data_IF_326034569767
#
_entry.id   IF_326034569767
#
_cell.length_a   1.000
_cell.length_b   1.000
_cell.length_c   1.000
_cell.angle_alpha   90.00
_cell.angle_beta   90.00
_cell.angle_gamma   90.00
#
_symmetry.space_group_name_H-M   'P 1'
#
loop_
_entity.id
_entity.type
_entity.pdbx_description
1 polymer ?
#
# COMPACT_ATOMS: atom_id res chain seq x y z
N UNK A 1 -32.93 17.90 -0.92
CA UNK A 1 -31.80 17.40 0.21
C UNK A 1 -31.52 16.04 0.05
N UNK A 2 -30.08 16.01 -0.31
CA UNK A 2 -29.24 14.71 -0.87
C UNK A 2 -27.89 14.63 -0.41
N UNK A 3 -27.85 14.89 0.74
CA UNK A 3 -26.25 15.11 0.99
C UNK A 3 -25.90 14.64 2.42
N UNK A 4 -26.81 14.25 3.03
CA UNK A 4 -26.55 13.89 4.53
C UNK A 4 -26.25 12.53 5.31
N UNK A 5 -26.77 11.45 4.69
CA UNK A 5 -26.73 9.97 4.44
C UNK A 5 -25.16 9.57 5.01
N UNK A 6 -24.46 9.45 3.53
CA UNK A 6 -23.15 8.84 3.38
C UNK A 6 -22.14 9.59 4.29
N UNK A 7 -22.26 10.87 4.11
CA UNK A 7 -21.44 11.44 4.82
C UNK A 7 -21.19 11.26 6.57
N UNK A 8 -22.64 11.13 7.49
CA UNK A 8 -22.73 11.00 8.57
C UNK A 8 -21.85 9.28 8.84
N UNK A 9 -22.41 8.46 7.88
CA UNK A 9 -21.74 7.35 7.91
C UNK A 9 -20.47 6.78 7.84
N UNK A 10 -19.67 7.79 6.98
CA UNK A 10 -18.05 7.79 7.10
C UNK A 10 -17.88 8.16 8.19
N UNK A 11 -18.29 9.27 8.58
CA UNK A 11 -17.51 9.89 10.05
C UNK A 11 -17.91 9.17 11.31
N UNK A 12 -19.06 8.20 10.89
CA UNK A 12 -19.21 6.88 12.41
C UNK A 12 -18.35 6.32 12.47
N UNK A 13 -18.19 5.46 10.84
CA UNK A 13 -17.50 4.46 11.05
C UNK A 13 -15.90 4.87 11.18
N UNK A 14 -15.51 5.86 10.43
CA UNK A 14 -14.16 6.41 10.68
C UNK A 14 -13.97 6.57 12.57
N UNK A 15 -14.55 7.05 13.33
CA UNK A 15 -14.47 7.68 14.51
C UNK A 15 -14.19 6.38 15.63
N UNK A 16 -15.25 5.80 15.05
CA UNK A 16 -15.61 4.43 15.83
C UNK A 16 -14.10 3.90 15.67
N UNK A 17 -13.40 3.40 14.63
CA UNK A 17 -12.65 2.43 14.36
C UNK A 17 -11.20 3.09 14.99
N UNK A 18 -11.30 4.81 14.75
CA UNK A 18 -9.57 5.85 15.35
C UNK A 18 -9.63 5.41 16.69
N UNK A 19 -11.16 5.43 17.39
CA UNK A 19 -11.11 5.52 18.84
C UNK A 19 -10.62 4.31 19.23
N UNK A 20 -10.65 2.97 19.10
CA UNK A 20 -9.89 1.83 18.62
C UNK A 20 -8.37 1.67 18.53
N UNK A 21 -7.84 2.16 17.58
CA UNK A 21 -6.66 2.30 16.53
C UNK A 21 -5.84 3.60 17.39
N UNK A 22 -6.26 4.42 17.61
CA UNK A 22 -5.39 5.76 18.16
C UNK A 22 -6.34 6.18 19.86
N UNK A 23 -6.75 6.01 20.96
CA UNK A 23 -7.39 6.22 21.44
C UNK A 23 -6.93 7.55 22.35
N UNK A 24 -5.72 7.55 22.44
CA UNK A 24 -4.89 8.96 22.83
C UNK A 24 -4.85 10.05 22.05
N UNK A 25 -4.84 10.46 20.75
CA UNK A 25 -5.28 11.32 19.77
C UNK A 25 -6.74 11.58 19.29
N UNK A 26 -6.73 12.65 19.10
CA UNK A 26 -8.32 13.22 18.32
C UNK A 26 -8.51 14.00 16.73
N UNK A 27 -8.83 13.33 16.25
CA UNK A 27 -8.84 12.90 14.26
C UNK A 27 -10.61 13.16 13.99
N UNK A 28 -10.27 14.45 12.99
CA UNK A 28 -11.50 14.71 12.46
C UNK A 28 -11.37 14.68 11.12
N UNK A 29 -12.05 13.96 10.40
CA UNK A 29 -12.87 13.63 8.96
C UNK A 29 -13.90 14.72 8.03
N UNK A 30 -13.12 15.12 7.11
CA UNK A 30 -14.04 16.41 6.81
C UNK A 30 -13.86 15.65 4.84
N UNK A 31 -15.11 16.41 4.90
CA UNK A 31 -15.66 16.55 3.22
C UNK A 31 -15.28 17.63 2.43
N UNK A 32 -13.85 17.10 1.43
CA UNK A 32 -13.90 18.64 0.91
C UNK A 32 -13.78 18.34 -1.01
N UNK A 33 -14.97 18.58 -1.09
CA UNK A 33 -15.35 18.13 -3.10
C UNK A 33 -14.19 18.80 -3.93
N UNK A 34 -13.67 19.85 -3.07
CA UNK A 34 -12.79 20.51 -3.69
C UNK A 34 -11.06 20.11 -3.47
N UNK A 35 -10.79 19.18 -3.00
CA UNK A 35 -9.81 18.86 -2.85
C UNK A 35 -8.70 17.88 -4.11
N UNK A 36 -7.36 18.06 -4.49
CA UNK A 36 -7.00 17.77 -5.34
C UNK A 36 -6.15 16.90 -5.04
N UNK A 37 -5.84 15.97 -5.98
CA UNK A 37 -4.50 15.22 -5.67
C UNK A 37 -3.26 15.76 -5.88
N UNK A 38 -1.96 15.69 -5.21
CA UNK A 38 -0.72 16.24 -5.29
C UNK A 38 -0.56 17.79 -5.09
N UNK A 39 -1.57 18.56 -4.55
CA UNK A 39 -2.05 19.94 -4.35
C UNK A 39 -1.45 19.47 -2.14
N UNK A 40 -0.71 18.97 -1.88
CA UNK A 40 -0.58 18.98 -0.77
C UNK A 40 0.16 20.48 -0.16
N UNK A 41 -0.36 20.75 1.03
CA UNK A 41 0.20 21.57 2.15
C UNK A 41 1.15 21.28 3.32
N UNK A 42 2.50 21.73 3.59
CA UNK A 42 3.14 21.24 4.50
C UNK A 42 3.27 20.38 5.31
N UNK A 43 3.61 19.35 5.75
CA UNK A 43 3.42 18.04 6.19
C UNK A 43 2.25 17.43 6.17
N UNK A 44 1.24 17.36 5.25
CA UNK A 44 0.24 16.89 4.77
C UNK A 44 0.70 15.77 3.85
N UNK A 45 -0.02 14.37 4.11
CA UNK A 45 0.20 12.89 3.14
C UNK A 45 -0.80 12.78 2.49
N UNK A 46 -0.33 11.72 1.20
CA UNK A 46 -1.61 11.66 0.50
C UNK A 46 -1.91 10.17 0.61
N UNK A 47 -3.05 9.31 0.45
CA UNK A 47 -3.58 8.46 -0.18
C UNK A 47 -4.44 8.30 -0.57
N UNK A 48 -4.68 7.85 -1.88
CA UNK A 48 -5.53 6.95 -2.85
C UNK A 48 -5.81 5.92 -3.24
N UNK A 49 -7.31 5.64 -2.46
CA UNK A 49 -7.69 4.48 -3.09
C UNK A 49 -8.19 4.85 -4.39
N UNK A 50 -8.13 3.63 -5.03
CA UNK A 50 -8.40 3.47 -6.83
C UNK A 50 -9.49 2.69 -6.94
N UNK A 51 -9.35 1.50 -5.83
CA UNK A 51 -10.54 0.36 -6.36
C UNK A 51 -12.19 -0.33 -5.64
N UNK A 52 -12.17 1.21 -5.41
CA UNK A 52 -13.49 1.44 -4.16
C UNK A 52 -14.79 0.87 -5.39
N UNK A 53 -15.69 -0.04 -4.78
CA UNK A 53 -16.89 0.12 -5.45
C UNK A 53 -17.70 0.96 -5.08
N UNK A 54 -18.52 1.50 -5.95
CA UNK A 54 -19.97 1.53 -5.92
C UNK A 54 -21.18 1.78 -6.56
N UNK A 55 -22.26 2.27 -6.04
CA UNK A 55 -23.68 2.61 -6.98
C UNK A 55 -23.76 3.99 -7.43
N UNK A 56 -23.80 4.13 -8.61
CA UNK A 56 -24.26 5.58 -9.14
C UNK A 56 -25.53 5.59 -9.35
N UNK A 57 -25.91 6.97 -9.25
CA UNK A 57 -27.64 7.23 -9.82
C UNK A 57 -27.77 8.48 -10.74
N UNK A 58 -28.17 8.81 -11.59
CA UNK A 58 -28.46 9.61 -12.18
C UNK A 58 -29.82 10.13 -12.14
N UNK A 59 -30.05 11.41 -11.40
CA UNK A 59 -31.39 12.15 -11.21
C UNK A 59 -31.94 12.44 -12.30
N UNK A 60 -31.56 12.97 -13.48
CA UNK A 60 -31.50 13.25 -14.70
C UNK A 60 -32.57 12.49 -15.53
N UNK A 61 -31.91 11.07 -15.86
CA UNK A 61 -32.52 9.98 -16.71
C UNK A 61 -32.68 8.53 -15.98
N UNK A 62 -32.75 8.92 -14.55
CA UNK A 62 -32.74 7.56 -13.80
C UNK A 62 -31.94 6.74 -13.82
N UNK A 63 -30.88 6.54 -14.65
CA UNK A 63 -29.67 5.54 -15.21
C UNK A 63 -29.10 5.11 -14.06
N UNK A 64 -28.83 4.44 -13.32
CA UNK A 64 -28.32 3.50 -12.30
C UNK A 64 -26.92 2.39 -12.80
N UNK A 65 -25.67 2.65 -12.30
CA UNK A 65 -24.77 1.99 -12.88
C UNK A 65 -23.64 1.39 -11.44
N UNK A 66 -23.07 0.17 -11.67
CA UNK A 66 -21.95 0.17 -10.36
C UNK A 66 -20.77 0.44 -11.44
N UNK A 67 -19.62 0.59 -10.61
CA UNK A 67 -18.01 0.68 -10.77
C UNK A 67 -17.19 0.04 -9.48
N UNK A 68 -16.46 -0.77 -10.17
CA UNK A 68 -15.62 -1.37 -9.11
C UNK A 68 -14.15 -0.03 -9.22
N UNK A 69 -14.31 0.97 -10.28
CA UNK A 69 -13.00 1.74 -10.32
C UNK A 69 -13.54 3.57 -9.60
N UNK A 70 -14.02 3.03 -8.54
CA UNK A 70 -14.46 4.55 -7.50
C UNK A 70 -13.05 4.92 -7.10
N UNK A 71 -12.93 6.00 -6.85
CA UNK A 71 -11.38 7.00 -6.76
C UNK A 71 -12.21 7.25 -5.45
N UNK A 72 -11.25 7.66 -4.23
CA UNK A 72 -11.22 8.28 -3.36
C UNK A 72 -9.78 9.03 -2.81
N UNK A 73 -9.68 10.22 -2.53
CA UNK A 73 -8.59 10.71 -2.44
C UNK A 73 -8.64 11.31 -0.69
N UNK A 74 -7.76 10.89 0.15
CA UNK A 74 -7.15 11.63 1.40
C UNK A 74 -6.20 12.00 1.56
N UNK A 75 -6.42 13.23 2.02
CA UNK A 75 -5.45 14.12 2.26
C UNK A 75 -5.47 13.87 3.98
N UNK A 76 -4.06 13.71 4.61
CA UNK A 76 -4.11 13.56 5.97
C UNK A 76 -3.13 13.96 6.74
N UNK A 77 -2.89 14.68 7.85
CA UNK A 77 -1.70 15.78 8.34
C UNK A 77 -2.68 15.11 9.96
N UNK A 78 -1.07 15.14 11.06
CA UNK A 78 -0.96 14.78 11.97
C UNK A 78 0.09 15.60 12.83
N UNK A 79 -0.84 16.36 14.16
CA UNK A 79 -0.01 17.81 14.77
C UNK A 79 0.47 16.56 15.86
N UNK A 80 1.62 15.79 15.89
CA UNK A 80 2.28 15.03 17.00
C UNK A 80 2.48 15.44 18.60
N UNK A 81 2.42 17.34 18.07
CA UNK A 81 2.54 17.98 20.00
C UNK A 81 0.86 18.27 20.14
N UNK A 82 0.23 18.40 19.60
CA UNK A 82 -1.25 18.62 19.79
C UNK A 82 -2.06 17.26 20.00
N UNK A 83 -1.49 16.31 19.32
CA UNK A 83 -2.30 14.67 19.20
C UNK A 83 -3.17 14.54 18.52
N UNK A 84 -3.26 15.37 17.76
CA UNK A 84 -4.24 16.01 16.73
C UNK A 84 -4.05 15.70 15.24
N UNK A 85 -5.09 15.09 14.59
CA UNK A 85 -4.57 14.57 13.59
C UNK A 85 -6.50 15.25 12.48
N UNK A 86 -6.14 15.05 11.18
CA UNK A 86 -7.20 15.65 10.15
C UNK A 86 -7.16 14.98 9.09
N UNK A 87 -8.16 14.38 8.93
CA UNK A 87 -8.55 13.37 7.77
C UNK A 87 -9.35 14.78 6.57
N UNK A 88 -9.11 14.81 5.57
CA UNK A 88 -9.60 15.92 4.16
C UNK A 88 -10.14 14.43 3.41
N UNK A 89 -11.19 14.50 2.52
CA UNK A 89 -11.98 13.64 1.72
C UNK A 89 -12.57 13.84 0.70
N UNK A 90 -12.10 13.88 -0.57
CA UNK A 90 -13.04 13.59 -1.79
C UNK A 90 -13.19 11.98 -2.39
N UNK A 91 -14.40 12.00 -2.44
CA UNK A 91 -15.05 11.23 -3.32
C UNK A 91 -14.71 11.39 -5.09
N UNK A 92 -14.49 10.97 -6.03
CA UNK A 92 -14.12 11.23 -7.43
C UNK A 92 -15.73 11.01 -7.91
N UNK A 93 -16.38 11.12 -8.92
CA UNK A 93 -17.52 11.02 -9.22
C UNK A 93 -17.91 10.34 -10.72
N UNK A 94 -18.29 9.55 -10.72
CA UNK A 94 -18.85 9.03 -12.66
C UNK A 94 -19.93 10.19 -13.09
N UNK A 95 -19.64 10.66 -14.35
CA UNK A 95 -20.72 11.14 -15.01
C UNK A 95 -21.47 10.00 -15.77
N UNK A 96 -23.06 9.78 -15.66
CA UNK A 96 -23.86 9.11 -16.62
C UNK A 96 -23.41 9.22 -18.49
N UNK A 97 -22.81 7.98 -18.49
CA UNK A 97 -22.79 7.78 -20.26
C UNK A 97 -24.01 7.25 -20.65
N UNK A 98 -25.43 7.77 -20.45
CA UNK A 98 -26.45 7.30 -21.16
C UNK A 98 -26.52 8.73 -21.58
N UNK A 99 -26.93 9.64 -21.01
CA UNK A 99 -27.78 10.78 -21.02
C UNK A 99 -26.05 11.84 -21.65
N UNK A 100 -25.04 11.76 -21.34
CA UNK A 100 -24.32 12.37 -21.39
C UNK A 100 -23.75 13.91 -20.53
N UNK A 101 -24.92 14.13 -19.84
CA UNK A 101 -25.75 15.49 -19.05
C UNK A 101 -26.27 14.92 -17.54
N UNK A 102 -24.56 14.71 -16.72
CA UNK A 102 -25.38 14.77 -15.36
C UNK A 102 -24.43 15.96 -14.61
N UNK A 103 -25.13 17.02 -14.59
CA UNK A 103 -24.39 17.88 -13.25
C UNK A 103 -24.11 17.12 -12.56
N UNK A 104 -22.62 17.44 -12.04
CA UNK A 104 -22.16 16.70 -10.84
C UNK A 104 -22.80 16.60 -10.28
N UNK A 105 -23.72 17.20 -9.63
CA UNK A 105 -24.62 17.53 -8.02
C UNK A 105 -25.36 16.23 -7.08
N UNK A 106 -25.55 15.23 -7.62
CA UNK A 106 -26.37 14.35 -6.86
C UNK A 106 -26.46 12.86 -7.30
N UNK A 107 -25.23 12.34 -7.99
CA UNK A 107 -24.78 10.72 -8.06
C UNK A 107 -24.73 10.75 -6.99
N UNK A 108 -25.88 9.70 -6.04
CA UNK A 108 -25.33 9.40 -4.58
C UNK A 108 -24.36 8.07 -4.69
N UNK A 109 -23.31 8.20 -4.15
CA UNK A 109 -22.13 7.16 -4.36
C UNK A 109 -22.29 6.57 -2.83
N UNK A 110 -21.99 5.23 -2.30
CA UNK A 110 -21.87 4.83 -1.59
C UNK A 110 -22.21 3.92 -0.14
N UNK A 111 -22.88 2.68 -0.63
CA UNK A 111 -23.49 1.96 0.54
C UNK A 111 -22.77 0.50 1.09
N UNK A 112 -22.26 0.39 -0.46
CA UNK A 112 -21.01 -1.04 -0.12
C UNK A 112 -19.24 -0.77 0.04
N UNK A 113 -19.39 -1.21 1.38
CA UNK A 113 -18.11 -1.04 1.88
C UNK A 113 -17.42 -0.38 2.63
N UNK A 114 -18.16 0.56 3.15
CA UNK A 114 -17.61 1.78 4.06
C UNK A 114 -16.37 1.55 5.21
N UNK A 115 -16.45 0.47 5.68
CA UNK A 115 -15.30 -0.55 6.73
C UNK A 115 -14.26 -0.75 6.67
N UNK A 116 -14.02 -1.24 5.22
CA UNK A 116 -12.81 -2.05 4.70
C UNK A 116 -12.12 -0.44 4.02
N UNK A 117 -13.21 0.39 3.41
CA UNK A 117 -12.53 2.11 3.07
C UNK A 117 -11.75 2.53 4.00
N UNK A 118 -12.41 2.29 5.36
CA UNK A 118 -11.64 2.92 6.71
C UNK A 118 -10.75 2.37 7.03
N UNK A 119 -10.60 0.84 7.31
CA UNK A 119 -9.56 0.13 7.67
C UNK A 119 -8.61 0.35 6.71
N UNK A 120 -8.39 0.50 5.25
CA UNK A 120 -7.57 0.90 4.34
C UNK A 120 -7.18 2.05 4.95
N UNK A 121 -7.34 3.60 5.16
CA UNK A 121 -7.47 4.42 5.31
C UNK A 121 -6.79 4.49 6.96
N UNK A 122 -7.19 4.01 7.82
CA UNK A 122 -6.59 3.58 9.25
C UNK A 122 -4.82 3.10 9.44
N UNK A 123 -4.87 1.95 8.30
CA UNK A 123 -3.82 1.11 7.65
C UNK A 123 -2.67 2.67 7.47
N UNK A 124 -3.29 3.19 6.32
CA UNK A 124 -2.16 4.34 5.51
C UNK A 124 -1.81 6.08 6.48
N UNK A 125 -2.83 5.99 7.78
CA UNK A 125 -2.58 6.46 8.79
C UNK A 125 -1.94 6.26 9.58
N UNK A 126 -1.71 4.64 9.97
CA UNK A 126 -0.78 4.60 10.33
C UNK A 126 0.96 3.92 10.12
N UNK A 127 0.94 4.21 8.87
CA UNK A 127 2.31 4.33 7.62
C UNK A 127 2.62 5.22 7.62
N UNK A 128 2.01 6.34 7.27
CA UNK A 128 2.34 7.64 6.87
C UNK A 128 2.75 8.76 8.06
N UNK A 129 1.56 8.28 8.91
CA UNK A 129 1.45 9.76 10.04
C UNK A 129 2.18 9.42 11.27
N UNK A 130 2.05 8.11 11.41
CA UNK A 130 2.69 7.32 12.86
C UNK A 130 3.95 7.27 12.48
N UNK A 131 4.21 6.60 11.31
CA UNK A 131 5.23 5.52 11.15
C UNK A 131 5.47 4.41 11.54
N UNK A 132 4.50 3.47 11.49
CA UNK A 132 3.84 2.25 12.43
C UNK A 132 3.95 1.18 11.23
N UNK A 133 4.06 0.60 11.43
CA UNK A 133 3.58 -1.01 10.90
C UNK A 133 2.03 -0.96 10.42
N UNK A 134 1.30 -0.74 9.11
CA UNK A 134 0.31 -0.69 8.74
C UNK A 134 -0.42 -2.01 8.70
N UNK A 135 0.21 -3.16 8.46
CA UNK A 135 -0.07 -4.24 8.29
C UNK A 135 0.12 -4.97 6.93
N UNK A 136 -0.02 -6.82 6.32
CA UNK A 136 0.48 -6.74 5.31
C UNK A 136 -0.43 -6.33 4.05
N UNK A 137 -1.59 -6.75 4.37
CA UNK A 137 -3.26 -6.55 3.17
C UNK A 137 -3.97 -5.63 3.40
N UNK A 138 -3.82 -4.37 1.87
CA UNK A 138 -4.76 -3.76 2.26
C UNK A 138 -6.46 -4.57 1.87
N UNK A 139 -7.59 -3.86 1.99
CA UNK A 139 -8.48 -4.69 1.61
C UNK A 139 -8.90 -4.44 0.28
N UNK A 140 -8.81 -5.53 -0.56
CA UNK A 140 -9.19 -5.14 -1.91
C UNK A 140 -10.75 -4.70 -1.82
N UNK A 141 -11.52 -3.61 -1.85
CA UNK A 141 -12.94 -3.21 -1.78
C UNK A 141 -13.53 -2.96 -3.37
N UNK A 142 -12.80 -3.72 -4.43
CA UNK A 142 -13.70 -3.97 -5.74
C UNK A 142 -14.31 -5.16 -5.59
N UNK A 143 -15.56 -4.46 -5.74
CA UNK A 143 -16.64 -5.43 -6.36
C UNK A 143 -16.78 -6.26 -7.47
N UNK A 144 -17.65 -7.47 -7.47
CA UNK A 144 -17.24 -8.15 -8.77
C UNK A 144 -17.13 -7.86 -9.67
N UNK A 145 -16.59 -8.63 -10.55
CA UNK A 145 -16.10 -8.50 -11.95
C UNK A 145 -16.91 -8.31 -13.51
N UNK A 146 -18.32 -7.94 -12.63
CA UNK A 146 -18.80 -7.74 -13.62
C UNK A 146 -19.11 -6.47 -13.93
N UNK A 147 -18.31 -5.57 -13.70
CA UNK A 147 -18.45 -4.21 -14.21
C UNK A 147 -17.85 -4.07 -15.31
N UNK A 148 -18.77 -3.80 -16.53
CA UNK A 148 -17.87 -3.25 -17.77
C UNK A 148 -16.52 -2.79 -18.30
N UNK A 149 -16.50 -2.51 -19.37
CA UNK A 149 -14.89 -1.70 -19.65
C UNK A 149 -14.74 -0.22 -19.41
N UNK A 150 -13.49 -0.21 -18.18
CA UNK A 150 -13.83 1.40 -17.51
C UNK A 150 -13.80 2.35 -18.56
N UNK A 151 -14.55 3.31 -18.27
CA UNK A 151 -14.78 4.56 -19.79
C UNK A 151 -14.23 6.16 -18.86
N UNK A 152 -12.66 6.16 -19.26
CA UNK A 152 -12.73 7.21 -18.52
C UNK A 152 -13.46 8.67 -19.07
N UNK A 153 -13.38 8.77 -19.60
CA UNK A 153 -14.83 9.98 -20.48
C UNK A 153 -15.42 10.60 -19.49
N UNK A 154 -15.94 9.17 -18.79
CA UNK A 154 -16.78 9.88 -17.43
C UNK A 154 -16.07 9.51 -16.32
N UNK A 155 -15.07 9.33 -16.11
CA UNK A 155 -14.65 8.88 -15.14
C UNK A 155 -14.16 10.71 -14.46
N UNK A 156 -14.51 11.39 -13.62
CA UNK A 156 -14.09 12.63 -12.78
C UNK A 156 -12.10 12.05 -12.45
N UNK A 157 -12.12 11.16 -11.65
CA UNK A 157 -10.66 11.05 -11.58
C UNK A 157 -9.49 10.56 -12.35
N UNK A 158 -10.08 10.17 -13.54
CA UNK A 158 -9.39 10.08 -15.12
C UNK A 158 -9.41 11.55 -15.46
N UNK A 159 -10.00 12.79 -15.60
CA UNK A 159 -10.43 13.55 -16.27
C UNK A 159 -9.50 14.55 -15.14
N UNK A 160 -9.04 14.38 -13.75
CA UNK A 160 -8.07 14.90 -13.16
C UNK A 160 -6.50 14.38 -13.26
N UNK A 161 -6.54 13.30 -14.76
CA UNK A 161 -4.86 12.80 -14.60
C UNK A 161 -4.75 11.27 -13.93
N UNK A 162 -5.70 11.09 -13.06
CA UNK A 162 -5.44 9.66 -12.34
C UNK A 162 -5.68 8.68 -13.38
N UNK A 163 -4.91 7.47 -13.23
CA UNK A 163 -4.88 6.57 -13.79
C UNK A 163 -5.21 5.08 -13.33
N UNK A 164 -6.22 4.52 -13.45
CA UNK A 164 -6.43 3.30 -12.98
C UNK A 164 -5.29 2.53 -13.49
N UNK A 165 -4.96 1.91 -12.37
CA UNK A 165 -3.97 0.68 -12.81
C UNK A 165 -4.60 -0.77 -12.86
N UNK A 166 -4.21 -1.96 -13.62
CA UNK A 166 -4.44 -3.53 -13.22
C UNK A 166 -4.16 -3.69 -12.37
N UNK A 167 -4.38 -4.67 -11.10
CA UNK A 167 -3.88 -5.36 -10.65
C UNK A 167 -3.07 -6.58 -11.04
N UNK A 168 -2.82 -6.81 -12.19
CA UNK A 168 -2.17 -7.68 -12.76
C UNK A 168 -0.60 -7.50 -12.96
N UNK A 169 -0.49 -5.72 -12.98
CA UNK A 169 1.23 -5.05 -13.04
C UNK A 169 1.73 -4.88 -12.15
N UNK A 170 0.93 -4.83 -10.78
CA UNK A 170 1.48 -4.59 -9.46
C UNK A 170 1.92 -5.87 -8.82
N UNK A 171 1.58 -7.42 -9.55
CA UNK A 171 1.81 -8.47 -9.62
C UNK A 171 3.73 -8.78 -10.22
N UNK A 172 3.25 -8.10 -11.66
CA UNK A 172 4.34 -8.43 -12.35
C UNK A 172 5.25 -7.17 -11.75
N UNK A 173 5.61 -5.85 -11.37
CA UNK A 173 6.18 -5.04 -10.87
C UNK A 173 6.88 -5.87 -9.66
N UNK A 174 6.10 -6.28 -8.65
CA UNK A 174 6.46 -7.11 -7.42
C UNK A 174 7.76 -8.47 -7.44
N UNK A 175 7.04 -9.13 -8.72
CA UNK A 175 7.68 -10.32 -8.84
C UNK A 175 9.50 -9.87 -9.68
N UNK A 176 9.08 -8.58 -10.69
CA UNK A 176 9.95 -8.19 -11.31
C UNK A 176 11.26 -7.73 -10.71
N UNK A 177 11.26 -7.24 -9.13
CA UNK A 177 11.32 -6.97 -7.54
C UNK A 177 12.58 -7.28 -7.12
N UNK A 178 11.21 -8.64 -6.81
CA UNK A 178 11.83 -9.75 -5.86
C UNK A 178 12.96 -10.47 -7.09
N UNK A 179 12.49 -10.57 -8.13
CA UNK A 179 13.76 -11.68 -9.17
C UNK A 179 14.54 -10.60 -9.42
N UNK A 180 14.62 -9.58 -9.05
CA UNK A 180 15.90 -8.18 -9.16
C UNK A 180 16.70 -8.06 -7.77
N UNK A 181 16.25 -8.40 -6.81
CA UNK A 181 16.75 -8.72 -5.63
C UNK A 181 17.43 -9.86 -5.25
N UNK A 182 16.76 -10.41 -5.60
CA UNK A 182 17.08 -12.17 -5.44
C UNK A 182 18.26 -12.41 -6.27
N UNK A 183 18.29 -11.73 -7.89
CA UNK A 183 19.43 -11.85 -8.38
C UNK A 183 20.65 -11.67 -7.69
N UNK A 184 20.16 -10.05 -7.24
CA UNK A 184 21.64 -9.40 -6.80
C UNK A 184 22.02 -10.07 -5.78
N UNK A 185 21.50 -10.72 -4.64
CA UNK A 185 21.54 -11.12 -3.73
C UNK A 185 22.71 -12.44 -4.26
N UNK A 186 22.20 -13.52 -5.29
CA UNK A 186 22.75 -14.56 -5.78
C UNK A 186 24.77 -14.00 -6.41
N UNK A 187 24.28 -13.14 -7.42
CA UNK A 187 25.25 -11.79 -7.87
C UNK A 187 26.43 -11.54 -6.70
N UNK A 188 26.19 -11.21 -5.73
CA UNK A 188 27.36 -11.23 -4.32
C UNK A 188 27.23 -12.57 -3.97
N UNK A 189 26.30 -13.50 -3.66
CA UNK A 189 26.73 -14.68 -3.00
C UNK A 189 28.07 -15.61 -4.35
N UNK A 190 27.75 -14.57 -5.33
CA UNK A 190 28.85 -15.99 -6.20
C UNK A 190 29.85 -14.83 -5.97
N UNK A 191 30.83 -14.21 -5.80
CA UNK A 191 31.90 -13.35 -5.56
C UNK A 191 32.77 -13.73 -4.31
N UNK A 192 32.26 -14.46 -3.19
CA UNK A 192 32.37 -14.40 -1.71
C UNK A 192 33.31 -16.04 -1.44
N UNK A 193 34.34 -16.89 -2.35
CA UNK A 193 34.91 -17.82 -1.69
C UNK A 193 35.67 -18.46 -2.70
N UNK A 194 37.09 -18.39 -2.45
CA UNK A 194 37.85 -19.31 -2.81
C UNK A 194 39.08 -18.52 -3.15
N UNK A 195 39.48 -17.68 -2.46
CA UNK A 195 41.28 -17.06 -2.17
C UNK A 195 42.16 -17.14 -1.14
N UNK A 196 41.86 -18.25 0.03
CA UNK A 196 42.36 -18.46 0.99
C UNK A 196 42.27 -19.31 1.68
N UNK A 197 41.90 -20.50 1.06
CA UNK A 197 42.29 -22.10 1.46
C UNK A 197 43.48 -22.84 0.75
N UNK A 198 43.52 -22.81 -0.58
CA UNK A 198 44.27 -23.66 -0.48
C UNK A 198 45.88 -23.75 0.03
N UNK A 199 46.95 -22.15 0.25
CA UNK A 199 48.04 -21.92 0.53
C UNK A 199 47.88 -22.51 2.29
N UNK A 200 47.31 -22.41 3.32
CA UNK A 200 47.05 -22.48 4.39
C UNK A 200 46.89 -24.36 4.84
N UNK A 201 45.75 -24.76 3.53
CA UNK A 201 46.28 -26.49 3.75
C UNK A 201 47.03 -27.17 3.68
N UNK A 202 48.27 -26.50 2.72
CA UNK A 202 49.67 -27.18 2.50
C UNK A 202 50.55 -26.88 3.88
N UNK A 203 50.39 -25.86 4.46
CA UNK A 203 51.24 -25.70 5.73
C UNK A 203 50.72 -26.07 6.87
N UNK A 204 49.29 -26.37 7.44
CA UNK A 204 49.01 -27.55 8.20
C UNK A 204 49.06 -28.92 8.08
N UNK A 205 49.60 -29.23 6.69
CA UNK A 205 49.56 -30.35 6.36
C UNK A 205 51.08 -30.62 6.46
N UNK A 206 51.86 -30.40 6.36
CA UNK A 206 53.38 -30.06 6.41
C UNK A 206 53.73 -29.90 7.93
N UNK A 207 53.27 -29.16 8.56
CA UNK A 207 53.48 -29.28 10.06
C UNK A 207 52.90 -30.84 10.88
N UNK A 208 51.99 -31.46 10.55
CA UNK A 208 51.67 -32.44 10.98
C UNK A 208 52.23 -33.86 10.59
N UNK A 209 52.82 -33.65 9.48
CA UNK A 209 54.23 -34.68 8.67
C UNK A 209 55.33 -34.33 9.96
N UNK A 210 55.49 -33.12 10.11
CA UNK A 210 57.43 -33.04 10.97
C UNK A 210 57.07 -33.24 12.22
N UNK A 211 55.44 -33.53 13.16
CA UNK A 211 55.01 -33.57 14.33
C UNK A 211 55.14 -34.86 14.00
N UNK A 212 54.20 -36.52 13.24
CA UNK A 212 54.34 -37.63 13.39
C UNK A 212 56.26 -38.09 12.72
N UNK A 213 56.91 -37.13 12.39
CA UNK A 213 58.48 -37.88 11.73
C UNK A 213 58.57 -37.14 13.41
N UNK A 214 58.86 -36.36 14.35
CA UNK A 214 59.41 -36.49 15.61
C UNK A 214 58.95 -37.05 16.69
N UNK A 215 57.74 -37.75 16.35
CA UNK A 215 57.31 -38.26 17.24
C UNK A 215 57.57 -40.17 17.04
N UNK A 216 57.99 -40.41 15.73
CA UNK A 216 58.74 -41.40 15.37
C UNK A 216 59.82 -41.79 15.52
N UNK A 217 61.00 -40.81 15.01
CA UNK A 217 61.79 -40.67 15.74
C UNK A 217 62.52 -40.67 16.88
N UNK A 218 61.95 -39.92 18.03
CA UNK A 218 62.02 -39.86 19.58
C UNK A 218 61.57 -41.40 20.54
N UNK A 219 60.85 -41.95 19.61
CA UNK A 219 60.42 -43.56 20.12
C UNK A 219 60.99 -44.78 20.02
N UNK A 220 62.01 -44.51 18.77
CA UNK A 220 63.68 -45.18 18.28
C UNK A 220 64.60 -45.31 19.30
N UNK A 221 65.09 -44.44 20.53
CA UNK A 221 66.39 -44.54 21.18
C UNK A 221 65.73 -44.84 22.92
N UNK A 222 65.15 -45.84 23.08
CA UNK A 222 64.71 -46.42 24.43
C UNK A 222 64.38 -47.75 24.34
N UNK A 223 65.56 -48.71 24.25
CA UNK A 223 65.31 -50.28 24.39
C UNK A 223 66.67 -50.86 23.84
N UNK A 224 67.42 -50.61 24.89
CA UNK A 224 68.86 -51.69 24.88
C UNK A 224 70.31 -50.81 23.99
#
# INVERSE_FOLDING_TARGET
MSTSLTTCEWKKVFYEKMEVAKPADSWELIMDPSLKPNELAPGWKQYLEQHASGRFHCSWCWHTWQSANVVILFHMHLDRAQRAGSVRMRVFKQLCYECGTARLDESSMLEENIESLVDNLITSLREQCYDEDGGQYRINVAARPDSGPHRSEFCEACQEGIVHWKPSEKLLEDEATYISDASKLKAQAGFGYNFFSFRWCLLWGSLCLLIVYFQFSFRGSTFL
#
